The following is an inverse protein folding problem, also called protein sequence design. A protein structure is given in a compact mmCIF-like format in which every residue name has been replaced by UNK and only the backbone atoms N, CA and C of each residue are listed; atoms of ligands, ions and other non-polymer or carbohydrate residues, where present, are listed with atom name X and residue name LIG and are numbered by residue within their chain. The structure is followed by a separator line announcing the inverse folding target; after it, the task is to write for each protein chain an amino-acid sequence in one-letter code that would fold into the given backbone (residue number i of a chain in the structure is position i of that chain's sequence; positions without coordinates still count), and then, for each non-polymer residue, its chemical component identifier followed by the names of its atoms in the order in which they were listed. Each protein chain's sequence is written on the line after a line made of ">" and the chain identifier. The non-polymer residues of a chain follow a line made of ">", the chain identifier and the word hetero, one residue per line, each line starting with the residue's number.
data_IF_271654200576
#
_entry.id   IF_271654200576
#
_cell.length_a   1.000
_cell.length_b   1.000
_cell.length_c   1.000
_cell.angle_alpha   90.00
_cell.angle_beta   90.00
_cell.angle_gamma   90.00
#
_symmetry.space_group_name_H-M   'P 1'
#
loop_
_entity.id
_entity.type
_entity.pdbx_description
1 polymer ?
#
# COMPACT_ATOMS: atom_id res chain seq x y z
N UNK A 1 19.86 -10.05 -6.85
CA UNK A 1 18.68 -9.47 -5.71
C UNK A 1 18.48 -7.80 -6.13
N UNK A 2 16.99 -7.53 -6.79
CA UNK A 2 16.49 -6.52 -6.50
C UNK A 2 16.97 -5.45 -5.50
N UNK A 3 16.95 -4.32 -5.45
CA UNK A 3 16.68 -3.81 -4.34
C UNK A 3 15.62 -2.49 -4.99
N UNK A 4 14.95 -2.03 -3.44
CA UNK A 4 13.35 -1.32 -3.92
C UNK A 4 13.92 -0.11 -2.55
N UNK A 5 14.50 0.80 -2.96
CA UNK A 5 14.14 1.92 -2.38
C UNK A 5 12.47 2.61 -2.23
N UNK A 6 12.24 2.68 -0.82
CA UNK A 6 10.71 3.07 -0.24
C UNK A 6 10.94 3.27 1.12
N UNK A 7 9.59 4.13 1.34
CA UNK A 7 9.34 4.04 2.43
C UNK A 7 8.14 3.17 3.44
N UNK A 8 8.52 3.31 4.47
CA UNK A 8 8.08 2.32 5.37
C UNK A 8 6.10 2.80 4.96
N UNK A 9 5.67 3.79 5.61
CA UNK A 9 4.07 4.12 5.74
C UNK A 9 3.86 4.51 3.70
N UNK A 10 4.45 4.56 3.03
CA UNK A 10 4.56 4.99 1.91
C UNK A 10 3.63 4.05 0.79
N UNK A 11 1.82 3.99 1.17
CA UNK A 11 1.10 2.74 0.72
C UNK A 11 1.44 2.19 -0.91
N UNK A 12 2.52 2.96 -1.70
CA UNK A 12 2.90 2.04 -3.11
C UNK A 12 3.78 1.54 -2.80
N UNK A 13 5.11 1.93 -1.96
CA UNK A 13 6.21 0.70 -1.52
C UNK A 13 5.66 -0.26 -0.55
N UNK A 14 4.52 -0.32 0.00
CA UNK A 14 3.80 -1.24 0.67
C UNK A 14 3.51 -2.22 -0.25
N UNK A 15 2.58 -1.98 -1.85
CA UNK A 15 1.99 -2.34 -2.32
C UNK A 15 3.04 -3.42 -3.21
N UNK A 16 4.43 -2.78 -3.63
CA UNK A 16 5.43 -3.45 -3.93
C UNK A 16 5.69 -4.46 -3.29
N UNK A 17 6.54 -4.07 -2.25
CA UNK A 17 6.61 -5.00 -0.99
C UNK A 17 5.58 -6.32 -0.70
N UNK A 18 4.04 -6.40 -0.67
CA UNK A 18 3.84 -7.21 -0.80
C UNK A 18 3.53 -8.15 -1.96
N UNK A 19 3.98 -7.93 -3.36
CA UNK A 19 3.80 -8.54 -4.53
C UNK A 19 5.04 -9.39 -4.59
N UNK A 20 6.39 -8.63 -3.81
CA UNK A 20 7.52 -9.27 -3.74
C UNK A 20 7.44 -10.38 -2.65
N UNK A 21 6.63 -10.12 -1.69
CA UNK A 21 6.54 -11.55 -0.47
C UNK A 21 5.58 -12.29 -0.87
N UNK A 22 4.57 -11.98 -1.79
CA UNK A 22 3.55 -13.18 -1.82
C UNK A 22 4.53 -13.98 -3.25
N UNK A 23 5.20 -13.68 -3.98
CA UNK A 23 5.57 -14.09 -5.02
C UNK A 23 6.89 -15.07 -4.32
N UNK A 24 7.25 -14.52 -3.32
CA UNK A 24 8.51 -15.52 -2.58
C UNK A 24 9.53 -14.94 -2.86
N UNK A 25 9.75 -13.73 -3.82
CA UNK A 25 11.18 -12.89 -3.88
C UNK A 25 11.86 -12.06 -3.32
N UNK A 26 12.98 -12.70 -2.71
CA UNK A 26 14.00 -11.66 -1.94
C UNK A 26 14.21 -10.07 -2.68
N UNK A 27 14.27 -9.38 -1.97
CA UNK A 27 14.58 -8.11 -2.58
C UNK A 27 15.49 -7.38 -1.10
N UNK A 28 16.39 -6.22 -1.49
CA UNK A 28 17.18 -5.48 -0.65
C UNK A 28 16.65 -3.99 0.01
N UNK A 29 15.38 -3.86 0.44
CA UNK A 29 14.89 -2.65 1.22
C UNK A 29 15.78 -1.28 1.51
N UNK A 30 15.48 -0.50 0.82
CA UNK A 30 16.59 0.56 1.42
C UNK A 30 15.83 2.03 1.41
N UNK A 31 15.71 2.64 2.80
CA UNK A 31 14.60 3.18 3.46
C UNK A 31 15.15 4.67 2.65
N UNK A 32 13.98 5.34 1.94
CA UNK A 32 13.65 7.17 1.74
C UNK A 32 12.64 7.71 2.08
N UNK A 33 13.30 8.64 2.16
CA UNK A 33 11.96 9.81 3.03
C UNK A 33 12.27 10.58 1.70
N UNK A 34 11.28 10.54 0.48
CA UNK A 34 11.07 11.23 -0.19
C UNK A 34 10.80 12.90 -0.15
N UNK A 35 10.65 13.00 0.85
CA UNK A 35 9.97 14.90 1.22
C UNK A 35 11.23 15.10 1.69
N UNK A 36 12.23 14.80 2.13
CA UNK A 36 13.87 15.37 2.21
C UNK A 36 14.88 15.71 0.93
N UNK A 37 13.94 15.14 -0.02
CA UNK A 37 15.19 15.43 -1.20
C UNK A 37 16.23 15.25 -1.40
N UNK A 38 16.90 13.98 -0.79
CA UNK A 38 18.20 14.13 -0.59
C UNK A 38 18.87 14.09 -2.02
N UNK A 39 19.74 14.28 -2.36
CA UNK A 39 20.44 14.99 -4.27
C UNK A 39 21.09 13.39 -4.39
N UNK A 40 21.26 12.62 -3.59
CA UNK A 40 21.70 11.02 -4.06
C UNK A 40 20.37 10.57 -4.83
N UNK A 41 19.59 10.41 -4.07
CA UNK A 41 18.06 9.84 -4.39
C UNK A 41 17.25 10.68 -5.43
N UNK A 42 17.84 11.95 -5.68
CA UNK A 42 17.36 12.70 -6.77
C UNK A 42 18.16 12.76 -8.01
N UNK A 43 19.41 11.94 -7.96
CA UNK A 43 20.09 11.52 -9.40
C UNK A 43 19.33 10.14 -9.71
N UNK A 44 18.77 9.47 -8.97
CA UNK A 44 18.47 8.23 -9.30
C UNK A 44 16.61 8.38 -9.75
N UNK A 45 16.07 9.21 -8.89
CA UNK A 45 14.45 9.78 -9.59
C UNK A 45 14.47 11.26 -8.89
N UNK A 46 14.54 11.91 -10.59
CA UNK A 46 14.16 13.65 -9.96
C UNK A 46 12.96 13.92 -9.61
N UNK A 47 11.78 13.03 -10.01
CA UNK A 47 10.22 12.62 -9.63
C UNK A 47 10.58 13.47 -7.71
N UNK A 48 11.05 12.99 -6.94
CA UNK A 48 11.35 12.85 -5.49
C UNK A 48 10.13 11.40 -4.84
N UNK A 49 9.83 10.41 -5.85
CA UNK A 49 9.05 9.75 -5.52
C UNK A 49 9.36 8.19 -4.93
N UNK A 50 8.79 7.62 -4.31
CA UNK A 50 8.36 6.03 -4.29
C UNK A 50 7.65 5.42 -4.45
N UNK A 51 7.94 4.14 -4.33
CA UNK A 51 8.73 3.08 -4.70
C UNK A 51 9.77 3.27 -5.78
N UNK A 52 11.05 3.09 -5.87
CA UNK A 52 11.98 2.69 -7.17
C UNK A 52 12.67 1.47 -6.84
N UNK A 53 12.94 0.81 -7.98
CA UNK A 53 12.92 -0.31 -7.88
C UNK A 53 14.35 -0.52 -9.05
N UNK A 54 15.46 -1.20 -8.61
CA UNK A 54 16.81 -1.34 -8.94
C UNK A 54 16.93 -2.58 -9.50
N UNK A 55 17.14 -3.06 -10.41
CA UNK A 55 17.10 -4.26 -10.70
C UNK A 55 17.81 -4.65 -12.09
N UNK A 56 19.10 -4.86 -11.69
CA UNK A 56 20.16 -4.93 -13.29
C UNK A 56 19.65 -6.25 -14.05
N UNK A 57 19.97 -6.06 -15.46
CA UNK A 57 20.01 -4.97 -16.35
C UNK A 57 19.56 -3.80 -16.56
N UNK A 58 18.19 -3.75 -16.21
CA UNK A 58 16.73 -3.21 -16.59
C UNK A 58 17.11 -1.12 -15.85
N UNK A 59 16.74 -0.26 -16.31
CA UNK A 59 16.78 1.03 -15.97
C UNK A 59 16.04 1.30 -14.51
N UNK A 60 16.52 2.18 -13.76
CA UNK A 60 15.33 2.53 -12.17
C UNK A 60 14.04 2.31 -12.77
N UNK A 61 13.06 1.72 -12.27
CA UNK A 61 11.68 1.36 -12.35
C UNK A 61 10.81 2.33 -10.89
N UNK A 62 10.80 3.54 -11.70
CA UNK A 62 9.93 4.31 -11.15
C UNK A 62 8.81 4.38 -10.86
N UNK A 63 8.02 4.16 -9.43
CA UNK A 63 6.62 4.06 -9.47
C UNK A 63 6.02 2.74 -9.25
N UNK A 64 4.37 3.08 -8.97
CA UNK A 64 3.65 2.27 -8.72
C UNK A 64 3.45 1.01 -9.67
N UNK A 65 2.76 1.77 -10.75
CA UNK A 65 2.28 1.35 -11.70
C UNK A 65 3.91 0.66 -12.96
N UNK A 66 4.77 1.60 -13.35
CA UNK A 66 5.94 0.49 -13.91
C UNK A 66 6.58 -0.60 -12.86
N UNK A 67 6.21 -0.52 -11.44
CA UNK A 67 6.76 -1.72 -10.71
C UNK A 67 5.84 -2.82 -10.53
N UNK A 68 4.85 -2.73 -10.44
CA UNK A 68 3.47 -3.63 -11.26
C UNK A 68 3.83 -4.48 -12.32
N UNK A 69 3.72 -3.71 -13.55
CA UNK A 69 4.25 -4.15 -14.60
C UNK A 69 5.79 -4.99 -14.55
N UNK A 70 6.87 -4.67 -13.95
CA UNK A 70 8.05 -5.18 -14.03
C UNK A 70 7.82 -6.62 -12.90
N UNK A 71 7.20 -6.70 -11.77
CA UNK A 71 6.86 -7.88 -11.11
C UNK A 71 6.59 -9.16 -11.98
N UNK A 72 5.03 -8.31 -12.07
CA UNK A 72 4.32 -9.57 -12.87
C UNK A 72 4.97 -9.94 -14.41
N UNK A 73 5.88 -9.17 -15.24
CA UNK A 73 6.62 -9.59 -16.26
C UNK A 73 7.43 -10.71 -15.69
N UNK A 74 8.41 -10.49 -14.73
CA UNK A 74 9.82 -10.98 -14.29
C UNK A 74 9.81 -12.05 -13.19
N UNK A 75 8.63 -11.68 -12.12
CA UNK A 75 8.93 -12.56 -11.22
C UNK A 75 7.63 -13.44 -11.04
N UNK A 76 6.21 -13.09 -11.57
CA UNK A 76 5.20 -13.44 -11.43
C UNK A 76 4.83 -14.83 -11.83
N UNK A 77 4.82 -14.74 -13.39
CA UNK A 77 4.78 -16.81 -13.63
C UNK A 77 5.75 -17.45 -14.11
N UNK A 78 6.81 -17.17 -13.49
CA UNK A 78 8.05 -17.97 -12.87
C UNK A 78 8.02 -18.90 -11.81
N UNK A 79 7.60 -18.19 -11.22
CA UNK A 79 7.00 -19.17 -9.91
C UNK A 79 6.25 -20.53 -9.62
N UNK A 80 4.89 -20.54 -10.31
CA UNK A 80 3.97 -21.14 -10.30
C UNK A 80 2.62 -20.80 -9.61
N UNK A 81 3.45 -19.40 -9.16
CA UNK A 81 1.88 -18.69 -8.11
C UNK A 81 1.20 -18.20 -8.91
N UNK A 82 -0.34 -18.13 -8.31
CA UNK A 82 -1.55 -17.45 -9.46
C UNK A 82 -0.72 -16.34 -9.37
N UNK A 83 -0.85 -15.87 -10.85
CA UNK A 83 -0.64 -14.26 -10.86
C UNK A 83 -1.52 -13.07 -10.10
N UNK A 84 -1.11 -12.23 -9.70
CA UNK A 84 -2.20 -11.19 -9.24
C UNK A 84 -2.78 -10.16 -9.57
N UNK A 85 -2.76 -10.51 -11.25
CA UNK A 85 -3.25 -9.88 -12.25
C UNK A 85 -4.09 -11.10 -13.15
N UNK A 86 -4.98 -11.23 -13.06
CA UNK A 86 -5.67 -12.40 -14.05
C UNK A 86 -5.42 -12.31 -15.19
N UNK A 87 -5.42 -13.64 -15.55
CA UNK A 87 -5.34 -13.07 -17.54
C UNK A 87 -6.89 -13.42 -18.18
N UNK A 88 -7.87 -13.34 -17.56
CA UNK A 88 -9.02 -13.33 -18.09
C UNK A 88 -9.40 -11.41 -18.57
N UNK A 89 -9.84 -11.48 -19.39
CA UNK A 89 -9.56 -9.62 -19.37
C UNK A 89 -11.05 -9.14 -19.35
N UNK A 90 -12.27 -9.81 -18.63
CA UNK A 90 -13.16 -9.24 -17.81
C UNK A 90 -12.67 -9.24 -16.09
N UNK A 91 -12.22 -9.89 -15.51
CA UNK A 91 -11.38 -10.25 -14.19
C UNK A 91 -10.21 -9.55 -13.84
N UNK A 92 -9.69 -8.81 -15.05
CA UNK A 92 -8.26 -7.98 -15.26
C UNK A 92 -8.97 -6.70 -15.41
N UNK A 93 -9.72 -6.48 -15.77
CA UNK A 93 -10.82 -4.72 -15.87
C UNK A 93 -11.09 -4.75 -14.69
N UNK A 94 -11.79 -5.48 -14.13
CA UNK A 94 -12.43 -5.15 -12.41
C UNK A 94 -11.45 -4.89 -11.55
N UNK A 95 -10.20 -5.64 -11.68
CA UNK A 95 -8.53 -5.45 -11.04
C UNK A 95 -8.78 -3.82 -11.19
N UNK A 96 -8.19 -3.69 -12.55
CA UNK A 96 -7.55 -2.40 -12.33
C UNK A 96 -8.47 -0.93 -12.55
N UNK A 97 -9.76 -1.39 -12.29
CA UNK A 97 -10.42 -0.42 -12.14
C UNK A 97 -10.87 -0.09 -10.50
N UNK A 98 -10.45 -1.11 -9.58
CA UNK A 98 -10.46 -1.39 -8.32
C UNK A 98 -9.09 -0.43 -8.10
N UNK A 99 -7.83 -0.93 -8.52
CA UNK A 99 -6.48 -0.39 -8.53
C UNK A 99 -6.82 0.93 -9.24
N UNK A 100 -6.83 1.35 -10.07
CA UNK A 100 -7.12 2.80 -10.40
C UNK A 100 -8.25 3.56 -9.33
N UNK A 101 -8.80 3.21 -8.35
CA UNK A 101 -10.05 3.72 -7.41
C UNK A 101 -8.93 4.00 -6.21
N UNK A 102 -7.88 2.88 -5.66
CA UNK A 102 -7.47 2.88 -4.44
C UNK A 102 -6.32 4.13 -5.29
N UNK A 103 -5.58 3.87 -5.97
CA UNK A 103 -4.54 4.58 -6.24
C UNK A 103 -4.66 6.29 -7.04
N UNK A 104 -5.61 6.09 -7.22
CA UNK A 104 -5.98 7.90 -7.90
C UNK A 104 -7.53 8.46 -7.03
N UNK A 105 -8.06 7.85 -6.15
CA UNK A 105 -8.93 8.31 -5.35
C UNK A 105 -9.01 8.58 -4.06
N UNK A 106 -8.47 7.15 -3.29
CA UNK A 106 -8.42 6.73 -1.97
C UNK A 106 -7.15 7.14 -1.03
N UNK A 107 -5.97 7.05 -2.15
CA UNK A 107 -5.01 7.81 -2.03
C UNK A 107 -4.86 9.03 -1.85
N UNK A 108 -4.92 9.79 -2.56
CA UNK A 108 -5.28 11.16 -2.87
C UNK A 108 -6.46 12.02 -1.60
N UNK A 109 -6.85 11.51 -1.51
CA UNK A 109 -8.49 11.96 -0.71
C UNK A 109 -8.39 12.02 0.79
N UNK A 110 -7.90 10.93 0.77
CA UNK A 110 -7.02 10.38 2.24
C UNK A 110 -5.78 10.14 2.44
N UNK A 111 -5.05 9.09 2.35
CA UNK A 111 -4.21 8.81 3.07
C UNK A 111 -2.57 9.60 2.62
N UNK A 112 -2.90 10.56 1.80
CA UNK A 112 -1.49 11.40 1.56
C UNK A 112 -2.00 12.63 2.07
N UNK A 113 -3.22 13.14 2.95
CA UNK A 113 -3.99 13.88 3.60
C UNK A 113 -2.94 13.51 5.11
N UNK A 114 -3.34 12.53 5.43
CA UNK A 114 -2.66 12.03 7.18
C UNK A 114 -1.70 11.81 7.01
N UNK A 115 -0.85 11.04 5.96
CA UNK A 115 0.71 11.06 5.88
C UNK A 115 1.51 12.03 6.17
N UNK A 116 1.23 13.54 4.97
CA UNK A 116 1.02 14.73 5.37
C UNK A 116 1.05 15.82 6.73
N UNK A 117 0.00 15.40 7.26
CA UNK A 117 -0.30 15.84 8.64
C UNK A 117 0.33 15.00 10.07
N UNK A 118 0.16 14.31 9.58
CA UNK A 118 0.41 13.17 10.94
C UNK A 118 2.18 12.64 10.79
N UNK A 119 2.99 12.26 9.56
CA UNK A 119 4.30 11.92 9.42
C UNK A 119 4.64 13.19 8.61
N UNK A 120 4.56 14.04 7.70
CA UNK A 120 5.75 14.43 6.60
C UNK A 120 6.07 15.48 7.70
N UNK A 121 5.18 16.65 7.78
CA UNK A 121 5.06 18.03 8.99
C UNK A 121 5.63 17.66 10.02
N UNK A 122 5.45 15.91 10.68
CA UNK A 122 6.70 16.30 12.01
C UNK A 122 7.84 15.80 11.74
N UNK A 123 8.11 14.89 10.49
CA UNK A 123 9.57 14.82 9.82
C UNK A 123 10.34 15.77 9.51
N UNK A 124 10.00 16.62 8.96
CA UNK A 124 10.37 17.81 8.44
C UNK A 124 10.52 19.28 9.71
N UNK A 125 9.65 18.71 10.49
CA UNK A 125 8.59 20.24 11.85
C UNK A 125 8.66 21.40 11.60
N UNK A 126 7.69 21.27 10.11
CA UNK A 126 6.58 22.14 9.48
C UNK A 126 5.82 22.85 10.16
N UNK A 127 5.34 22.36 11.38
CA UNK A 127 4.15 22.55 11.75
C UNK A 127 3.50 21.35 12.97
N UNK A 128 2.03 21.79 12.92
CA UNK A 128 1.66 20.97 13.99
C UNK A 128 0.24 20.27 12.93
N UNK A 129 -0.29 19.44 12.97
CA UNK A 129 -1.21 18.57 11.97
C UNK A 129 -2.50 19.48 12.16
N UNK A 130 -2.95 19.78 11.33
CA UNK A 130 -4.47 20.60 10.63
C UNK A 130 -5.36 19.84 11.31
N UNK A 131 -6.31 20.09 12.30
CA UNK A 131 -7.48 19.29 12.87
C UNK A 131 -8.46 19.18 11.55
N UNK A 132 -8.76 20.27 11.05
CA UNK A 132 -9.61 20.24 9.93
C UNK A 132 -9.65 19.75 8.53
N UNK A 133 -8.39 19.32 8.16
CA UNK A 133 -7.87 18.84 6.93
C UNK A 133 -7.66 17.34 7.56
N UNK A 134 -7.62 16.55 8.67
CA UNK A 134 -7.56 15.30 9.48
C UNK A 134 -8.55 15.09 9.78
N UNK A 135 -9.84 15.95 9.82
CA UNK A 135 -11.43 15.27 9.67
C UNK A 135 -12.26 15.23 7.87
N UNK A 136 -11.47 16.27 7.32
CA UNK A 136 -12.22 15.61 6.12
C UNK A 136 -11.57 14.43 5.42
N UNK A 137 -10.29 14.34 5.51
CA UNK A 137 -9.50 12.97 5.36
C UNK A 137 -10.30 11.50 6.03
N UNK A 138 -10.87 11.77 7.00
CA UNK A 138 -11.45 10.76 7.93
C UNK A 138 -13.15 10.92 7.63
N UNK A 139 -13.84 11.76 6.84
CA UNK A 139 -14.84 11.29 6.35
C UNK A 139 -14.71 10.93 5.04
N UNK A 140 -13.99 11.14 4.11
CA UNK A 140 -13.47 10.74 2.83
C UNK A 140 -12.97 9.29 3.23
N UNK A 141 -12.41 8.82 4.09
CA UNK A 141 -12.37 7.37 4.55
C UNK A 141 -13.63 6.69 4.63
N UNK A 142 -14.38 7.40 5.33
CA UNK A 142 -15.88 6.36 5.24
C UNK A 142 -16.93 6.31 4.79
N UNK A 143 -16.36 6.95 3.21
CA UNK A 143 -16.95 6.90 2.00
C UNK A 143 -16.56 5.66 1.85
N UNK A 144 -15.37 5.34 1.17
CA UNK A 144 -14.42 4.50 0.51
C UNK A 144 -14.89 2.85 1.34
N UNK A 145 -14.85 3.34 2.78
CA UNK A 145 -14.60 1.76 3.68
C UNK A 145 -16.31 1.44 3.55
N UNK A 146 -17.17 2.38 3.11
CA UNK A 146 -18.95 1.90 2.82
C UNK A 146 -18.96 1.17 1.64
N UNK A 147 -17.94 2.43 0.78
CA UNK A 147 -17.95 1.65 -0.75
C UNK A 147 -17.15 0.08 -0.41
N UNK A 148 -16.05 -0.10 -0.36
CA UNK A 148 -15.78 -1.62 -0.17
C UNK A 148 -16.23 -2.48 0.46
N UNK A 149 -17.06 -2.04 1.53
CA UNK A 149 -17.66 -3.26 2.40
C UNK A 149 -18.80 -3.61 1.71
N UNK A 150 -19.66 -2.72 0.78
CA UNK A 150 -20.32 -3.35 -0.34
C UNK A 150 -19.93 -4.12 -1.23
N UNK A 151 -19.11 -3.77 -1.50
CA UNK A 151 -18.00 -4.80 -2.73
C UNK A 151 -17.90 -6.15 -1.75
N UNK A 152 -17.23 -5.98 -0.74
CA UNK A 152 -16.93 -7.42 -0.56
C UNK A 152 -18.21 -8.08 0.13
N UNK A 153 -19.35 -7.41 0.70
CA UNK A 153 -20.60 -8.10 0.96
C UNK A 153 -21.05 -9.30 0.02
N UNK A 154 -20.62 -9.02 -0.98
CA UNK A 154 -21.01 -10.40 -1.96
C UNK A 154 -19.86 -10.65 -2.69
N UNK A 155 -18.98 -10.31 -2.63
CA UNK A 155 -17.39 -10.97 -2.70
C UNK A 155 -16.47 -11.63 -2.12
N UNK A 156 -15.38 -12.80 -2.32
CA UNK A 156 -14.55 -12.89 -0.83
C UNK A 156 -13.71 -12.49 -1.07
N UNK A 157 -13.20 -11.73 -2.41
CA UNK A 157 -12.02 -10.70 -3.14
C UNK A 157 -12.85 -9.69 -3.45
N UNK A 158 -11.75 -8.29 -3.67
CA UNK A 158 -12.03 -7.35 -4.30
C UNK A 158 -12.85 -7.50 -5.49
N UNK A 159 -11.96 -8.25 -6.47
CA UNK A 159 -12.35 -8.47 -7.78
C UNK A 159 -13.31 -9.73 -8.12
N UNK A 160 -13.47 -10.21 -7.39
CA UNK A 160 -14.59 -12.13 -7.09
C UNK A 160 -13.98 -12.80 -6.37
N UNK A 161 -13.69 -13.62 -6.60
CA UNK A 161 -13.42 -15.16 -5.70
C UNK A 161 -11.94 -15.22 -5.71
N UNK A 162 -11.16 -15.20 -6.16
CA UNK A 162 -9.71 -15.17 -5.81
C UNK A 162 -8.76 -13.79 -5.49
N UNK A 163 -7.69 -13.87 -4.34
CA UNK A 163 -7.13 -12.98 -4.12
C UNK A 163 -6.30 -12.05 -5.72
N UNK A 164 -6.49 -10.84 -5.32
CA UNK A 164 -5.83 -9.83 -6.44
C UNK A 164 -4.63 -8.56 -5.95
N UNK A 165 -4.27 -8.39 -6.89
CA UNK A 165 -3.48 -7.18 -7.11
C UNK A 165 -4.29 -6.34 -6.70
N UNK A 166 -5.66 -6.03 -6.65
CA UNK A 166 -6.84 -4.55 -6.34
C UNK A 166 -7.05 -5.11 -4.82
N UNK A 167 -6.82 -6.22 -4.36
CA UNK A 167 -6.64 -6.23 -2.52
C UNK A 167 -5.79 -6.27 -1.97
N UNK A 168 -4.24 -6.19 -2.58
CA UNK A 168 -2.74 -5.94 -2.08
C UNK A 168 -2.93 -3.72 -2.04
N UNK A 169 -3.23 -3.97 -3.32
CA UNK A 169 -3.43 -2.21 -3.21
C UNK A 169 -4.04 -1.55 -1.85
N UNK A 170 -5.34 -2.45 -2.01
CA UNK A 170 -6.12 -1.69 -0.76
C UNK A 170 -5.46 -1.92 0.36
N UNK A 171 -5.25 -3.19 0.91
CA UNK A 171 -4.66 -3.83 1.88
C UNK A 171 -3.14 -2.80 2.38
N UNK A 172 -2.70 -2.48 1.12
CA UNK A 172 -1.68 -1.57 1.50
C UNK A 172 -1.70 0.11 2.16
N UNK A 173 -2.80 0.54 1.63
CA UNK A 173 -3.08 1.62 2.12
C UNK A 173 -4.03 1.68 3.40
N UNK A 174 -4.65 0.52 3.54
CA UNK A 174 -5.31 0.31 5.08
C UNK A 174 -4.23 -0.11 5.66
N UNK A 175 -3.68 -0.76 5.69
CA UNK A 175 -1.99 -0.69 6.67
C UNK A 175 -1.76 0.27 7.30
N UNK A 176 -1.51 1.45 5.96
CA UNK A 176 -0.90 2.62 7.04
C UNK A 176 -1.82 3.24 7.43
N UNK A 177 -3.34 3.39 7.18
CA UNK A 177 -4.19 4.17 8.18
C UNK A 177 -4.43 3.28 9.43
N UNK A 178 -4.25 2.10 9.57
CA UNK A 178 -4.69 1.07 10.85
C UNK A 178 -3.37 1.32 11.47
N UNK A 179 -1.57 1.72 11.08
CA UNK A 179 -0.68 1.97 11.54
C UNK A 179 -0.68 3.23 12.43
N UNK A 180 -1.78 4.07 11.96
CA UNK A 180 -2.03 5.42 12.53
C UNK A 180 -3.27 5.66 13.38
N UNK A 181 -3.87 4.51 13.06
CA UNK A 181 -4.38 4.53 14.11
C UNK A 181 -5.95 5.35 13.47
N UNK A 182 -6.24 5.71 12.57
CA UNK A 182 -6.75 6.19 11.44
C UNK A 182 -8.67 5.57 11.76
N UNK A 183 -8.86 3.93 11.38
CA UNK A 183 -9.50 2.90 10.91
C UNK A 183 -10.48 3.52 12.34
N UNK A 184 -11.93 3.35 12.05
CA UNK A 184 -12.47 2.67 13.09
C UNK A 184 -13.67 1.52 12.98
N UNK A 185 -11.70 0.42 13.59
CA UNK A 185 -12.92 -1.45 13.18
C UNK A 185 -13.85 -1.67 13.46
N UNK A 186 -14.52 -0.98 14.97
CA UNK A 186 -15.81 -1.37 14.93
C UNK A 186 -17.29 -1.43 14.10
N UNK A 187 -16.90 -0.25 13.29
CA UNK A 187 -17.85 0.03 11.89
C UNK A 187 -17.56 0.28 10.87
N UNK A 188 -16.42 -1.22 10.69
CA UNK A 188 -15.58 -1.69 9.08
C UNK A 188 -16.37 -2.50 8.69
N UNK A 189 -17.32 -3.11 9.21
CA UNK A 189 -17.97 -4.21 8.41
C UNK A 189 -17.17 -5.40 7.43
N UNK A 190 -17.69 -5.54 6.93
CA UNK A 190 -17.11 -6.50 5.93
C UNK A 190 -15.63 -7.00 5.58
N UNK A 191 -14.90 -5.28 5.53
CA UNK A 191 -13.72 -4.81 5.30
C UNK A 191 -12.93 -4.92 6.15
N UNK A 192 -13.33 -5.34 7.57
CA UNK A 192 -12.58 -6.02 8.89
C UNK A 192 -12.28 -7.64 8.72
N UNK A 193 -12.73 -8.21 8.61
CA UNK A 193 -13.16 -9.54 8.28
C UNK A 193 -12.26 -9.67 6.53
N UNK A 194 -12.14 -8.89 5.45
CA UNK A 194 -11.57 -9.23 4.83
C UNK A 194 -10.19 -8.49 5.08
N UNK A 195 -9.93 -7.85 5.93
CA UNK A 195 -8.52 -7.19 6.36
C UNK A 195 -8.18 -8.39 7.30
N UNK A 196 -8.35 -8.87 7.78
CA UNK A 196 -7.71 -9.78 9.03
C UNK A 196 -7.28 -11.11 8.11
N UNK A 197 -7.98 -11.43 6.87
CA UNK A 197 -7.35 -12.69 5.84
C UNK A 197 -6.13 -12.19 4.93
N UNK A 198 -6.20 -10.98 5.35
CA UNK A 198 -4.88 -10.46 4.68
C UNK A 198 -3.93 -10.34 5.19
N UNK A 199 -4.01 -9.75 6.69
CA UNK A 199 -2.87 -9.36 7.38
C UNK A 199 -2.60 -10.75 8.01
N UNK A 200 -3.42 -12.15 7.80
CA UNK A 200 -2.84 -13.10 8.12
C UNK A 200 -2.23 -13.76 7.41
N UNK A 201 -1.96 -13.46 6.15
CA UNK A 201 -0.69 -14.06 4.64
C UNK A 201 0.70 -13.89 5.60
N UNK A 202 1.26 -14.90 5.26
CA UNK A 202 3.17 -14.64 5.40
C UNK A 202 3.75 -13.48 5.05
N UNK A 203 3.06 -13.11 3.83
CA UNK A 203 3.46 -12.35 2.59
C UNK A 203 3.29 -10.81 3.17
N UNK A 204 2.35 -10.52 4.09
CA UNK A 204 2.46 -9.33 5.29
C UNK A 204 3.08 -9.27 6.27
N UNK A 205 3.27 -9.92 7.29
CA UNK A 205 4.30 -10.15 8.32
C UNK A 205 5.52 -9.47 8.28
N UNK A 206 6.07 -8.89 6.89
CA UNK A 206 7.03 -8.11 7.23
C UNK A 206 6.34 -6.70 7.00
N UNK A 207 5.23 -5.97 6.64
CA UNK A 207 4.71 -4.83 7.25
C UNK A 207 4.62 -4.99 8.45
N UNK A 208 4.36 -5.97 9.37
CA UNK A 208 3.67 -5.58 10.32
C UNK A 208 4.70 -5.36 11.76
N UNK A 209 6.06 -5.56 11.01
CA UNK A 209 7.37 -5.46 11.77
C UNK A 209 7.96 -3.85 11.68
N UNK A 210 7.03 -3.13 10.62
CA UNK A 210 7.65 -1.93 10.55
C UNK A 210 7.29 -0.46 11.82
N UNK A 211 8.27 -0.08 11.81
CA UNK A 211 8.64 0.71 12.67
C UNK A 211 8.53 2.05 12.51
N UNK A 212 8.04 3.04 12.85
CA UNK A 212 8.77 4.41 12.55
C UNK A 212 9.01 5.33 14.05
N UNK A 213 10.51 5.65 14.25
CA UNK A 213 10.75 6.52 14.97
C UNK A 213 9.79 7.67 15.62
N UNK A 214 9.61 7.91 16.86
CA UNK A 214 8.53 8.48 17.31
C UNK A 214 7.11 8.31 17.07
N UNK A 215 6.71 7.24 16.10
CA UNK A 215 5.19 7.04 15.97
C UNK A 215 4.74 5.95 16.11
N UNK A 216 4.69 5.57 16.87
CA UNK A 216 3.99 4.32 17.84
C UNK A 216 3.10 3.63 16.43
N UNK A 217 2.89 2.27 16.29
CA UNK A 217 1.79 2.09 15.18
C UNK A 217 0.72 1.53 16.68
N UNK A 218 -0.45 2.18 16.09
CA UNK A 218 -1.42 1.49 16.76
C UNK A 218 -2.01 0.20 17.16
N UNK A 219 -2.60 -0.40 18.89
CA UNK A 219 -2.47 -1.37 18.68
C UNK A 219 -3.37 -2.42 18.15
N UNK A 220 -3.99 -2.18 17.08
CA UNK A 220 -4.84 -3.00 16.45
C UNK A 220 -4.20 -3.72 15.22
N UNK A 221 -2.88 -2.73 14.70
CA UNK A 221 -1.66 -2.98 13.38
C UNK A 221 -0.69 -3.85 13.57
N UNK A 222 -0.36 -4.80 15.03
CA UNK A 222 0.18 -5.55 14.76
C UNK A 222 -0.68 -7.32 15.70
N UNK A 223 -2.33 -6.75 16.04
CA UNK A 223 -2.81 -7.88 16.53
C UNK A 223 -3.69 -8.01 15.23
N UNK A 224 -3.80 -9.63 14.92
CA UNK A 224 -4.55 -10.34 13.87
C UNK A 224 -5.79 -10.63 13.55
N UNK A 225 -6.57 -10.53 15.83
CA UNK A 225 -7.70 -10.98 15.99
C UNK A 225 -8.56 -9.51 16.24
N UNK A 226 -8.08 -8.00 15.98
CA UNK A 226 -8.55 -6.83 16.31
C UNK A 226 -9.83 -6.54 16.41
#
# INVERSE_FOLDING_TARGET
>A
MPQLLHHKLDPASRLIRLMFAEYGVEVELVEVAPWRRDPDFLEINPAASVPVMLDEPFPPVVGVLAGIAHIEANFGPEQHIEALLPENGTEKVEVWRLLEWVLLKLGPEVTAYLLEEKLIKRDLRSGAPEPSVIRIAKANLSEHMAYFSWVLATRRWLAGDTLTLADFALAAHISVLDYMGDIAWEKAGEIKDWYARIKSRPAFRPLLADRIVGMPAASTYADLDF
#
